data_IF_522099757421
#
_entry.id   IF_522099757421
#
_cell.length_a   1.000
_cell.length_b   1.000
_cell.length_c   1.000
_cell.angle_alpha   90.00
_cell.angle_beta   90.00
_cell.angle_gamma   90.00
#
_symmetry.space_group_name_H-M   'P 1'
#
loop_
_entity.id
_entity.type
_entity.pdbx_description
1 polymer ?
#
# COMPACT_ATOMS: atom_id res chain seq x y z
N UNK A 1 17.45 -6.31 0.37
CA UNK A 1 18.17 -7.58 1.27
C UNK A 1 18.28 -7.19 2.67
N UNK A 2 19.66 -6.40 2.66
CA UNK A 2 20.16 -5.67 4.05
C UNK A 2 19.26 -5.19 5.25
N UNK A 3 18.46 -4.59 4.89
CA UNK A 3 17.31 -4.39 5.71
C UNK A 3 16.12 -5.59 5.90
N UNK A 4 15.88 -5.58 5.10
CA UNK A 4 15.19 -8.01 5.32
C UNK A 4 15.78 -8.75 6.32
N UNK A 5 17.48 -8.71 6.28
CA UNK A 5 18.06 -9.15 7.39
C UNK A 5 18.23 -9.05 8.61
N UNK A 6 18.34 -7.81 8.51
CA UNK A 6 18.49 -6.93 9.90
C UNK A 6 16.97 -7.07 10.50
N UNK A 7 15.48 -6.84 10.05
CA UNK A 7 14.39 -7.01 10.58
C UNK A 7 14.44 -8.58 10.95
N UNK A 8 15.02 -9.45 10.33
CA UNK A 8 14.82 -11.16 10.64
C UNK A 8 15.53 -11.54 11.49
N UNK A 9 16.43 -11.08 12.19
CA UNK A 9 17.97 -10.84 13.17
C UNK A 9 16.85 -10.33 14.40
N UNK A 10 16.01 -9.17 14.13
CA UNK A 10 15.67 -9.00 15.35
C UNK A 10 16.34 -7.17 15.56
N UNK A 11 17.27 -7.19 14.52
CA UNK A 11 18.64 -5.88 15.00
C UNK A 11 17.86 -4.65 14.26
N UNK A 12 16.77 -4.69 13.52
CA UNK A 12 16.16 -3.28 12.92
C UNK A 12 14.94 -3.23 13.21
N UNK A 13 13.74 -2.63 13.09
CA UNK A 13 12.64 -2.28 13.08
C UNK A 13 12.22 -1.79 11.76
N UNK A 14 11.07 -2.25 10.99
CA UNK A 14 10.83 -2.10 9.74
C UNK A 14 9.74 -0.78 9.88
N UNK A 15 9.53 0.01 8.71
CA UNK A 15 8.46 1.02 9.09
C UNK A 15 7.54 0.52 7.25
N UNK A 16 6.61 1.26 7.68
CA UNK A 16 5.52 0.84 6.47
C UNK A 16 6.42 0.46 5.01
N UNK A 17 7.33 1.46 4.79
CA UNK A 17 7.99 1.78 3.56
C UNK A 17 9.09 0.55 3.16
N UNK A 18 9.47 0.21 4.32
CA UNK A 18 10.38 -1.07 4.39
C UNK A 18 9.85 -2.26 3.87
N UNK A 19 8.60 -2.50 4.93
CA UNK A 19 7.75 -3.92 4.94
C UNK A 19 7.27 -3.94 3.26
N UNK A 20 6.56 -2.66 2.81
CA UNK A 20 6.10 -2.59 1.72
C UNK A 20 6.93 -3.07 0.57
N UNK A 21 8.12 -2.90 0.94
CA UNK A 21 9.31 -2.99 0.06
C UNK A 21 9.92 -4.28 -0.47
N UNK A 22 10.05 -5.04 1.01
CA UNK A 22 10.37 -6.30 1.40
C UNK A 22 8.80 -7.04 0.30
N UNK A 23 7.89 -7.02 0.95
CA UNK A 23 6.70 -7.59 0.48
C UNK A 23 5.78 -7.35 -1.45
N UNK A 24 6.70 -6.84 -1.73
CA UNK A 24 6.87 -5.75 -3.44
C UNK A 24 8.40 -6.67 -4.04
N UNK A 25 9.67 -7.16 -2.98
CA UNK A 25 10.51 -7.71 -4.01
C UNK A 25 10.37 -9.28 -3.93
N UNK A 26 9.22 -9.72 -2.77
CA UNK A 26 9.04 -11.29 -2.63
C UNK A 26 8.08 -11.36 -3.49
N UNK A 27 7.04 -10.84 -3.96
CA UNK A 27 5.58 -11.01 -4.54
C UNK A 27 5.98 -11.59 -6.15
N UNK A 28 7.19 -10.22 -6.67
CA UNK A 28 7.16 -10.25 -8.16
C UNK A 28 8.65 -11.38 -8.09
N UNK A 29 9.12 -11.50 -6.98
CA UNK A 29 10.00 -12.85 -7.70
C UNK A 29 9.37 -14.13 -7.48
N UNK A 30 7.99 -14.35 -6.80
CA UNK A 30 7.23 -15.53 -7.00
C UNK A 30 6.29 -15.08 -7.88
N UNK A 31 6.33 -14.52 -8.95
CA UNK A 31 5.72 -14.31 -10.00
C UNK A 31 4.47 -13.36 -9.51
N UNK A 32 3.89 -13.16 -9.20
CA UNK A 32 2.93 -12.07 -8.13
C UNK A 32 2.98 -10.72 -8.67
N UNK A 33 2.37 -10.40 -10.11
CA UNK A 33 2.47 -9.00 -10.38
C UNK A 33 2.38 -7.72 -9.24
N UNK A 34 3.40 -7.09 -8.71
CA UNK A 34 2.97 -6.16 -7.20
C UNK A 34 3.31 -4.69 -7.41
N UNK A 35 2.63 -4.09 -7.31
CA UNK A 35 3.36 -2.66 -7.09
C UNK A 35 3.02 -1.78 -5.69
N UNK A 36 4.19 -0.88 -5.66
CA UNK A 36 3.68 -0.17 -4.56
C UNK A 36 2.86 1.07 -4.56
N UNK A 37 2.45 1.61 -3.55
CA UNK A 37 1.61 2.68 -3.66
C UNK A 37 1.89 3.33 -2.30
N UNK A 38 2.01 4.60 -2.47
CA UNK A 38 2.45 5.22 -1.49
C UNK A 38 1.25 6.60 -1.32
N UNK A 39 0.28 6.38 -0.24
CA UNK A 39 -0.45 7.15 0.36
C UNK A 39 0.21 8.06 1.43
N UNK A 40 0.05 9.32 0.90
CA UNK A 40 0.68 10.73 1.45
C UNK A 40 -0.64 11.45 1.61
N UNK A 41 -0.23 12.40 2.30
CA UNK A 41 -1.42 13.32 2.56
C UNK A 41 -0.62 14.66 2.35
N UNK A 42 -1.65 15.49 1.94
CA UNK A 42 -1.05 17.21 1.40
C UNK A 42 -1.43 17.87 1.95
N UNK A 43 -0.47 19.14 2.31
CA UNK A 43 -0.78 20.33 2.52
C UNK A 43 -0.35 21.40 1.68
N UNK A 44 -0.68 21.81 1.04
CA UNK A 44 -0.54 22.86 0.09
C UNK A 44 0.46 22.25 -0.43
N UNK A 45 1.66 22.87 -1.12
CA UNK A 45 2.83 22.24 -1.44
C UNK A 45 3.51 21.08 -1.00
N UNK A 46 3.46 21.29 0.41
CA UNK A 46 3.88 19.78 1.00
C UNK A 46 3.02 18.95 0.68
N UNK A 47 4.32 17.45 0.73
CA UNK A 47 3.74 16.11 1.10
C UNK A 47 3.96 16.09 2.44
N UNK A 48 2.77 15.59 3.09
CA UNK A 48 2.98 14.69 4.54
C UNK A 48 3.16 13.63 4.36
N UNK A 49 3.96 13.37 6.08
CA UNK A 49 3.90 11.77 5.80
C UNK A 49 2.75 10.77 5.65
N UNK A 50 3.29 9.94 4.66
CA UNK A 50 1.72 8.82 4.83
C UNK A 50 2.39 7.60 5.04
N UNK A 51 1.30 6.69 4.26
CA UNK A 51 1.75 5.02 4.25
C UNK A 51 2.16 4.31 3.28
N UNK A 52 2.78 3.43 2.98
CA UNK A 52 3.11 2.43 2.73
C UNK A 52 2.29 1.10 2.31
N UNK A 53 1.87 1.07 1.03
CA UNK A 53 1.44 -0.33 0.67
C UNK A 53 1.26 -1.14 -0.38
N UNK A 54 1.35 -2.13 -0.81
CA UNK A 54 1.10 -2.65 -2.16
C UNK A 54 -0.04 -2.71 -2.89
N UNK A 55 -0.05 -3.02 -3.80
CA UNK A 55 -1.22 -4.14 -4.81
C UNK A 55 -0.35 -4.76 -5.24
N UNK A 56 -1.43 -6.03 -5.43
CA UNK A 56 -0.85 -7.10 -6.19
C UNK A 56 -2.04 -7.47 -7.01
N UNK A 57 -1.37 -8.03 -8.23
CA UNK A 57 -2.47 -8.34 -9.44
C UNK A 57 -3.03 -9.59 -9.20
N UNK A 58 -4.30 -9.73 -9.05
CA UNK A 58 -5.02 -10.85 -9.19
C UNK A 58 -5.79 -11.49 -10.69
N UNK A 59 -5.28 -12.35 -11.33
CA UNK A 59 -5.58 -12.74 -13.07
C UNK A 59 -7.13 -13.15 -12.65
N UNK A 60 -7.51 -13.92 -11.81
CA UNK A 60 -8.57 -14.57 -12.01
C UNK A 60 -9.81 -13.91 -11.83
N UNK A 61 -9.76 -12.50 -11.33
CA UNK A 61 -10.41 -11.22 -10.75
C UNK A 61 -10.04 -10.05 -11.74
N UNK A 62 -8.83 -9.88 -13.08
CA UNK A 62 -8.61 -8.92 -13.72
C UNK A 62 -8.67 -7.99 -12.54
N UNK A 63 -7.80 -7.49 -11.50
CA UNK A 63 -7.98 -6.78 -10.84
C UNK A 63 -6.91 -6.47 -10.36
N UNK A 64 -6.43 -5.22 -9.23
CA UNK A 64 -5.20 -5.12 -8.50
C UNK A 64 -6.22 -5.42 -7.02
N UNK A 65 -5.77 -5.36 -5.79
CA UNK A 65 -6.02 -5.89 -4.94
C UNK A 65 -4.91 -5.39 -4.08
N UNK A 66 -5.59 -4.13 -2.97
CA UNK A 66 -4.74 -3.73 -1.85
C UNK A 66 -4.32 -4.77 -0.94
N UNK A 67 -3.11 -4.76 -0.59
CA UNK A 67 -2.15 -5.76 0.45
C UNK A 67 -1.31 -4.20 1.42
N UNK A 68 -1.71 -4.81 2.73
CA UNK A 68 -1.14 -4.08 3.74
C UNK A 68 -0.67 -5.03 4.56
N UNK A 69 1.09 -4.98 4.19
CA UNK A 69 1.84 -5.99 4.60
C UNK A 69 2.28 -5.60 6.24
N UNK A 70 2.32 -4.29 6.37
CA UNK A 70 2.62 -3.53 7.85
C UNK A 70 1.53 -3.78 9.16
N UNK A 71 0.24 -3.68 8.42
CA UNK A 71 -0.81 -4.35 9.02
C UNK A 71 -1.37 -5.18 9.30
N UNK A 72 -0.92 -6.34 8.30
CA UNK A 72 -0.92 -7.37 7.90
C UNK A 72 -2.36 -8.21 7.03
N UNK A 73 -2.80 -6.74 6.27
CA UNK A 73 -4.15 -7.17 5.34
C UNK A 73 -3.64 -7.56 4.36
N UNK A 74 -4.33 -9.07 4.22
CA UNK A 74 -3.61 -9.51 2.95
C UNK A 74 -5.05 -8.70 1.92
N UNK A 75 -5.92 -8.83 2.13
CA UNK A 75 -6.99 -7.72 0.99
C UNK A 75 -8.23 -7.63 1.79
N UNK A 76 -9.04 -6.40 0.81
CA UNK A 76 -9.97 -5.76 1.35
C UNK A 76 -11.17 -6.48 0.09
N UNK A 77 -12.41 -6.28 0.42
CA UNK A 77 -13.42 -6.80 -0.47
C UNK A 77 -14.40 -6.08 -0.34
N UNK A 78 -15.80 -5.72 -0.98
CA UNK A 78 -16.90 -5.28 -0.97
C UNK A 78 -17.43 -6.42 0.04
N UNK A 79 -18.83 -6.01 0.29
CA UNK A 79 -19.72 -6.99 0.99
C UNK A 79 -20.23 -7.84 -0.09
N UNK A 80 -20.21 -8.03 -1.50
CA UNK A 80 -20.19 -8.74 -2.01
C UNK A 80 -19.06 -9.28 -2.29
N UNK A 81 -17.99 -9.30 -2.15
CA UNK A 81 -17.02 -10.44 -2.62
C UNK A 81 -15.89 -9.75 -3.32
N UNK A 82 -15.99 -8.54 -4.42
CA UNK A 82 -15.37 -7.69 -4.92
C UNK A 82 -13.80 -6.91 -4.76
N UNK A 83 -12.95 -7.76 -5.00
CA UNK A 83 -11.53 -6.90 -4.43
C UNK A 83 -11.17 -5.32 -4.96
N UNK A 84 -11.04 -4.63 -3.49
CA UNK A 84 -11.16 -3.40 -3.73
C UNK A 84 -9.03 -3.47 -3.89
N UNK A 85 -8.96 -2.44 -4.70
CA UNK A 85 -7.57 -1.66 -4.59
C UNK A 85 -7.47 -0.13 -3.71
N UNK A 86 -6.54 0.60 -3.73
CA UNK A 86 -6.13 1.46 -2.89
C UNK A 86 -7.06 2.82 -3.29
N UNK A 87 -7.00 2.77 -4.77
CA UNK A 87 -8.03 4.11 -5.15
C UNK A 87 -9.97 3.98 -5.12
N UNK A 88 -10.12 2.36 -5.03
CA UNK A 88 -11.50 2.04 -4.57
C UNK A 88 -11.64 2.31 -3.21
N UNK A 89 -10.54 1.97 -2.52
CA UNK A 89 -10.98 2.32 -0.70
C UNK A 89 -11.27 3.92 -0.32
N UNK A 90 -9.86 4.41 -1.55
CA UNK A 90 -10.26 6.00 -1.19
C UNK A 90 -11.20 6.54 -1.45
N UNK A 91 -12.04 6.16 -2.44
CA UNK A 91 -13.31 6.62 -2.81
C UNK A 91 -14.24 6.10 -1.89
N UNK A 92 -14.51 4.95 -1.33
CA UNK A 92 -15.23 4.62 -0.02
C UNK A 92 -15.10 5.56 0.90
N UNK A 93 -14.20 5.89 1.43
CA UNK A 93 -13.76 6.56 2.40
C UNK A 93 -13.91 7.86 2.24
N UNK A 94 -13.98 8.55 1.38
CA UNK A 94 -14.34 10.00 1.22
C UNK A 94 -15.98 9.70 1.03
N UNK A 95 -16.41 8.96 0.95
CA UNK A 95 -18.24 8.65 0.73
C UNK A 95 -18.69 8.26 2.40
N UNK A 96 -17.58 7.62 3.35
CA UNK A 96 -17.71 7.39 4.48
C UNK A 96 -18.42 6.02 4.25
N UNK A 97 -18.44 5.30 2.98
CA UNK A 97 -18.62 3.67 2.77
C UNK A 97 -17.71 2.55 2.98
N UNK A 98 -16.98 2.50 3.97
CA UNK A 98 -15.74 1.36 4.46
C UNK A 98 -16.29 0.59 5.17
N UNK A 99 -17.26 1.34 6.36
CA UNK A 99 -17.40 -0.12 7.42
C UNK A 99 -18.09 -1.26 6.63
N UNK A 100 -19.05 -1.18 5.50
CA UNK A 100 -19.33 -2.65 5.03
C UNK A 100 -18.64 -3.51 4.26
N UNK A 101 -17.11 -2.94 3.85
CA UNK A 101 -15.74 -3.80 3.39
C UNK A 101 -15.50 -4.51 4.56
N UNK A 102 -15.01 -5.86 3.64
CA UNK A 102 -14.25 -7.28 4.41
C UNK A 102 -13.31 -7.15 4.42
N UNK A 103 -12.21 -7.52 5.42
CA UNK A 103 -11.26 -7.83 5.44
C UNK A 103 -10.48 -8.60 5.60
N UNK A 104 -9.92 -9.33 4.62
CA UNK A 104 -8.74 -10.45 5.08
C UNK A 104 -7.55 -10.45 5.61
N UNK A 105 -7.12 -10.79 6.64
CA UNK A 105 -5.93 -10.70 7.95
C UNK A 105 -5.17 -11.78 7.64
N UNK A 106 -3.91 -11.66 7.75
CA UNK A 106 -2.98 -12.74 7.82
C UNK A 106 -2.84 -12.97 9.52
N UNK A 107 -2.97 -14.19 9.81
CA UNK A 107 -2.50 -14.58 11.03
C UNK A 107 -1.31 -15.22 11.11
N UNK A 108 -0.03 -14.52 11.55
CA UNK A 108 1.39 -15.33 11.39
C UNK A 108 1.85 -16.75 12.57
N UNK A 109 0.56 -17.06 13.16
CA UNK A 109 0.88 -17.78 14.65
C UNK A 109 0.24 -18.91 13.80
N UNK A 110 -1.25 -18.64 13.27
CA UNK A 110 -2.29 -19.80 12.59
C UNK A 110 -1.86 -20.05 11.35
N UNK A 111 -0.92 -19.47 10.77
CA UNK A 111 -0.96 -19.39 9.02
C UNK A 111 -2.28 -18.96 8.09
N UNK A 112 -2.82 -18.56 8.77
CA UNK A 112 -4.37 -18.53 8.31
C UNK A 112 -5.04 -17.06 7.63
N UNK A 113 -5.57 -17.18 6.88
CA UNK A 113 -6.63 -15.66 6.42
C UNK A 113 -7.70 -15.77 7.50
N UNK A 114 -7.54 -14.37 8.49
CA UNK A 114 -8.94 -14.81 9.69
C UNK A 114 -9.97 -13.74 8.58
N UNK A 115 -10.87 -13.70 8.71
CA UNK A 115 -12.05 -11.99 8.75
C UNK A 115 -11.62 -11.42 9.89
N UNK A 116 -11.64 -10.04 9.75
CA UNK A 116 -11.75 -9.22 10.84
C UNK A 116 -12.44 -8.05 10.92
N UNK A 117 -13.09 -7.58 12.04
CA UNK A 117 -14.02 -6.07 12.07
C UNK A 117 -13.35 -5.27 11.36
N UNK A 118 -14.14 -4.63 9.87
CA UNK A 118 -14.41 -3.79 9.11
C UNK A 118 -14.17 -2.85 10.19
N UNK A 119 -14.41 -2.11 11.25
CA UNK A 119 -14.74 -1.38 11.97
C UNK A 119 -13.35 -0.62 12.39
N UNK A 120 -12.54 -1.57 12.85
CA UNK A 120 -11.30 -1.28 13.24
C UNK A 120 -10.04 -0.70 12.27
N UNK A 121 -10.44 -1.81 11.21
CA UNK A 121 -9.68 -1.16 9.95
C UNK A 121 -10.18 0.26 9.69
N UNK A 122 -11.49 0.27 9.51
CA UNK A 122 -11.89 1.48 8.34
C UNK A 122 -11.24 3.13 9.38
N UNK A 123 -11.21 2.76 10.50
CA UNK A 123 -10.74 4.05 12.08
C UNK A 123 -9.06 4.39 11.38
N UNK A 124 -8.39 2.87 11.09
CA UNK A 124 -6.94 2.93 10.83
C UNK A 124 -6.87 3.32 9.40
N UNK A 125 -7.61 2.99 8.34
CA UNK A 125 -7.20 3.37 7.07
C UNK A 125 -7.74 4.74 7.14
N UNK A 126 -8.95 5.17 7.42
CA UNK A 126 -9.67 6.47 7.18
C UNK A 126 -8.90 7.44 7.37
N UNK A 127 -7.89 7.72 8.27
CA UNK A 127 -6.64 8.22 8.87
C UNK A 127 -5.92 8.81 7.74
N UNK A 128 -5.85 7.45 6.86
CA UNK A 128 -4.40 7.69 6.05
C UNK A 128 -5.22 7.73 4.48
N UNK A 129 -6.64 7.71 4.38
CA UNK A 129 -7.29 7.80 2.79
C UNK A 129 -8.27 9.26 3.36
N UNK A 130 -8.78 9.62 4.13
CA UNK A 130 -9.15 10.74 4.20
C UNK A 130 -8.18 12.08 3.59
N UNK A 131 -9.21 12.85 2.75
CA UNK A 131 -8.77 14.30 2.50
C UNK A 131 -8.10 14.25 1.51
N UNK A 132 -7.42 15.58 1.09
CA UNK A 132 -6.37 15.22 -0.18
C UNK A 132 -5.17 14.63 0.04
N UNK A 133 -5.90 13.53 -0.59
CA UNK A 133 -4.59 12.36 -0.66
C UNK A 133 -3.75 12.61 -1.69
N UNK A 134 -2.33 12.10 -2.08
CA UNK A 134 -1.79 12.22 -3.20
C UNK A 134 -1.55 10.21 -3.02
N UNK A 135 -1.77 9.65 -4.31
CA UNK A 135 -1.38 7.81 -4.38
C UNK A 135 -0.79 7.70 -5.11
N UNK A 136 0.69 7.90 -5.15
CA UNK A 136 2.19 7.31 -6.45
C UNK A 136 2.27 6.05 -6.35
N UNK A 137 1.78 5.16 -7.31
CA UNK A 137 2.04 4.10 -7.68
C UNK A 137 3.13 4.12 -8.59
N UNK A 138 4.08 3.25 -7.94
CA UNK A 138 5.84 2.85 -8.44
C UNK A 138 5.77 1.16 -8.54
N UNK A 139 5.68 1.65 -9.81
CA UNK A 139 6.09 -0.21 -10.44
C UNK A 139 7.20 -0.73 -10.67
N UNK A 140 8.54 0.05 -10.46
CA UNK A 140 10.03 -0.18 -10.18
C UNK A 140 10.62 0.36 -9.30
N UNK A 141 10.85 -0.48 -8.09
CA UNK A 141 11.76 0.28 -6.88
C UNK A 141 13.54 0.36 -7.33
N UNK A 142 14.00 0.93 -7.69
CA UNK A 142 15.49 1.07 -8.14
C UNK A 142 15.75 1.88 -6.80
N UNK A 143 16.53 1.13 -5.97
CA UNK A 143 17.85 2.06 -4.64
C UNK A 143 18.26 2.85 -5.24
N UNK A 144 17.51 4.21 -4.39
CA UNK A 144 18.08 5.54 -5.47
C UNK A 144 19.61 5.77 -5.04
N UNK A 145 19.98 5.83 -5.94
CA UNK A 145 21.91 6.67 -5.91
C UNK A 145 21.56 8.56 -5.33
N UNK A 146 22.72 8.59 -4.71
CA UNK A 146 22.71 10.30 -4.39
C UNK A 146 21.89 11.05 -5.11
N UNK A 147 21.38 10.57 -6.75
CA UNK A 147 21.07 11.94 -7.64
C UNK A 147 19.60 11.60 -7.52
N UNK A 148 19.33 10.71 -6.95
CA UNK A 148 17.68 10.36 -6.25
C UNK A 148 17.00 11.38 -5.50
N UNK A 149 17.90 11.07 -4.25
CA UNK A 149 17.62 11.51 -3.06
C UNK A 149 17.47 13.91 -3.29
N UNK A 150 18.70 13.80 -4.16
CA UNK A 150 18.54 15.31 -4.48
C UNK A 150 17.64 15.74 -5.34
N UNK A 151 16.80 14.88 -6.70
CA UNK A 151 15.46 14.93 -7.41
C UNK A 151 14.30 15.25 -6.31
N UNK A 152 14.25 14.03 -5.25
CA UNK A 152 13.48 13.68 -4.85
C UNK A 152 13.45 15.11 -4.25
N UNK A 153 14.64 16.20 -3.27
CA UNK A 153 14.30 17.06 -2.76
C UNK A 153 13.90 18.20 -3.47
N UNK A 154 14.26 18.29 -4.24
CA UNK A 154 14.03 19.57 -5.41
C UNK A 154 12.70 19.27 -6.18
N UNK A 155 12.46 18.58 -6.69
CA UNK A 155 11.34 17.99 -7.65
C UNK A 155 10.11 17.17 -6.87
N UNK A 156 9.99 16.83 -5.96
CA UNK A 156 9.14 15.92 -5.14
C UNK A 156 7.39 16.54 -5.25
N UNK A 157 7.18 17.79 -5.14
CA UNK A 157 5.93 18.01 -5.50
C UNK A 157 5.27 17.96 -6.84
N UNK A 158 5.86 17.79 -7.98
CA UNK A 158 5.90 18.27 -9.02
C UNK A 158 5.62 16.64 -9.94
N UNK A 159 6.57 16.18 -10.43
CA UNK A 159 7.45 15.30 -11.20
C UNK A 159 6.61 13.56 -10.87
N UNK A 160 6.36 13.17 -9.37
CA UNK A 160 5.88 11.90 -9.00
C UNK A 160 4.56 11.67 -9.42
N UNK A 161 3.63 12.81 -9.51
CA UNK A 161 2.48 12.55 -10.20
C UNK A 161 2.03 12.26 -11.49
N UNK A 162 2.97 12.29 -12.25
CA UNK A 162 2.77 11.49 -13.51
C UNK A 162 1.42 10.41 -13.83
N UNK A 163 1.09 10.92 -13.39
CA UNK A 163 -0.55 9.38 -13.67
C UNK A 163 -0.26 8.70 -14.66
N UNK A 164 0.60 7.64 -14.02
CA UNK A 164 0.40 6.30 -15.15
C UNK A 164 -0.85 5.90 -15.13
N UNK A 165 -1.11 5.67 -16.43
CA UNK A 165 -2.01 5.22 -16.92
C UNK A 165 -2.85 4.11 -16.15
N UNK A 166 -3.50 3.94 -15.34
CA UNK A 166 -3.48 2.68 -14.47
C UNK A 166 -4.34 1.89 -16.08
N UNK A 167 -3.70 0.37 -16.09
CA UNK A 167 -3.85 -0.37 -16.99
C UNK A 167 -5.44 -0.84 -16.87
N UNK A 168 -6.46 -0.28 -18.21
CA UNK A 168 -7.49 -0.68 -17.72
C UNK A 168 -7.82 -2.25 -18.08
#
# INVERSE_FOLDING_TARGET
>A
IQTYERMKTGRGKGWCENISIIYYLFANAADIPTRLVDIAGKFGPLKLTGHYVCESWIPEHSTWCYVDPQSRVAYVTTPEGMLLHTLDLKRLADLGMLEPCRIKYYDAEENELLDRDAHAFSQAIAGYLHGDLVLAYKFGYAKNSSYSRLKNFLFYPTLLYATYPIPR
#
